data_IF_684940968965
#
_entry.id   IF_684940968965
#
_cell.length_a   1.000
_cell.length_b   1.000
_cell.length_c   1.000
_cell.angle_alpha   90.00
_cell.angle_beta   90.00
_cell.angle_gamma   90.00
#
_symmetry.space_group_name_H-M   'P 1'
#
loop_
_entity.id
_entity.type
_entity.pdbx_description
1 polymer ?
#
# COMPACT_ATOMS: atom_id res chain seq x y z
N UNK A 1 -14.97 17.15 7.14
CA UNK A 1 -15.04 17.21 8.61
C UNK A 1 -13.68 16.71 9.21
N UNK A 2 -13.24 17.72 10.44
CA UNK A 2 -11.71 17.50 10.84
C UNK A 2 -11.78 16.51 10.78
N UNK A 3 -10.78 15.45 10.87
CA UNK A 3 -10.56 14.15 11.22
C UNK A 3 -10.23 14.42 12.77
N UNK A 4 -10.93 13.29 13.45
CA UNK A 4 -10.35 13.22 15.12
C UNK A 4 -9.14 12.99 14.75
N UNK A 5 -8.05 13.43 16.06
CA UNK A 5 -6.76 12.95 16.62
C UNK A 5 -6.69 11.70 16.23
N UNK A 6 -5.52 11.16 15.65
CA UNK A 6 -5.53 9.75 15.82
C UNK A 6 -4.97 9.18 16.85
N UNK A 7 -5.41 7.90 17.16
CA UNK A 7 -5.24 7.09 17.95
C UNK A 7 -3.42 7.27 18.43
N UNK A 8 -2.47 7.24 19.38
CA UNK A 8 -1.43 7.08 19.31
C UNK A 8 -1.15 5.19 19.21
N UNK A 9 0.70 5.49 18.89
CA UNK A 9 1.29 4.00 18.97
C UNK A 9 1.48 3.39 20.47
N UNK A 10 1.20 2.40 20.70
CA UNK A 10 1.72 2.54 22.51
C UNK A 10 3.32 1.99 22.51
N UNK A 11 4.21 2.55 21.66
CA UNK A 11 5.69 2.83 21.45
C UNK A 11 5.76 3.59 22.52
N UNK A 12 7.16 3.27 23.52
CA UNK A 12 7.78 4.75 24.26
C UNK A 12 8.14 5.38 23.15
N UNK A 13 8.15 6.71 23.08
CA UNK A 13 8.72 8.26 22.57
C UNK A 13 10.68 7.91 22.15
N UNK A 14 10.41 8.28 21.12
CA UNK A 14 12.46 8.29 20.70
C UNK A 14 12.71 6.43 20.49
N UNK A 15 11.94 5.63 20.73
CA UNK A 15 12.62 4.33 20.64
C UNK A 15 12.32 3.85 18.83
N UNK A 16 13.18 2.99 18.22
CA UNK A 16 13.31 2.70 16.91
C UNK A 16 12.03 1.66 17.03
N UNK A 17 11.84 2.50 15.42
CA UNK A 17 10.62 1.98 14.57
C UNK A 17 10.70 1.51 13.17
N UNK A 18 10.23 0.40 12.66
CA UNK A 18 10.07 0.34 11.25
C UNK A 18 8.94 0.92 10.55
N UNK A 19 8.60 1.34 9.94
CA UNK A 19 7.37 1.85 9.14
C UNK A 19 7.27 1.52 7.51
N UNK A 20 6.15 1.07 7.16
CA UNK A 20 5.56 1.34 5.89
C UNK A 20 4.14 1.13 5.87
N UNK A 21 3.35 1.27 4.66
CA UNK A 21 1.80 1.26 4.45
C UNK A 21 1.31 -0.03 4.10
N UNK A 22 0.19 -0.34 4.23
CA UNK A 22 -0.83 -1.43 3.99
C UNK A 22 -2.21 -0.75 3.14
N UNK A 23 -2.79 -1.94 2.70
CA UNK A 23 -4.40 -2.10 2.70
C UNK A 23 -5.37 -2.95 3.14
N UNK A 24 -6.47 -2.41 4.17
CA UNK A 24 -7.52 -2.97 4.43
C UNK A 24 -7.95 -3.96 3.24
N UNK A 25 -8.04 -4.92 3.63
CA UNK A 25 -9.12 -5.95 2.64
C UNK A 25 -10.41 -6.20 2.98
N UNK A 26 -11.17 -6.52 2.57
CA UNK A 26 -12.42 -7.77 2.69
C UNK A 26 -12.64 -8.06 3.90
N UNK A 27 -13.83 -7.55 4.87
CA UNK A 27 -13.95 -8.19 6.10
C UNK A 27 -13.34 -7.11 7.25
N UNK A 28 -12.42 -6.07 6.80
CA UNK A 28 -12.12 -5.45 7.68
C UNK A 28 -11.25 -5.85 8.94
N UNK A 29 -10.08 -6.93 9.08
CA UNK A 29 -9.41 -7.76 9.81
C UNK A 29 -8.44 -7.90 8.80
N UNK A 30 -7.77 -7.68 7.70
CA UNK A 30 -6.63 -7.99 7.11
C UNK A 30 -6.08 -7.15 6.67
N UNK A 31 -4.97 -7.09 6.31
CA UNK A 31 -4.12 -5.94 5.70
C UNK A 31 -3.25 -6.93 5.01
N UNK A 32 -3.12 -6.28 3.63
CA UNK A 32 -2.13 -6.48 2.61
C UNK A 32 -0.94 -5.40 2.78
N UNK A 33 0.13 -5.92 2.64
CA UNK A 33 1.50 -4.81 2.60
C UNK A 33 2.75 -5.99 1.84
N UNK A 34 3.84 -5.16 1.89
CA UNK A 34 5.08 -5.74 1.58
C UNK A 34 5.54 -6.39 2.21
N UNK A 35 6.08 -7.84 2.33
CA UNK A 35 6.99 -8.70 2.93
C UNK A 35 8.13 -7.99 3.85
N UNK A 36 9.01 -7.09 2.95
CA UNK A 36 10.15 -6.18 3.76
C UNK A 36 9.67 -5.23 4.69
N UNK A 37 8.35 -4.77 4.47
CA UNK A 37 7.69 -3.69 5.78
C UNK A 37 7.67 -4.68 7.03
N UNK A 38 7.41 -6.01 7.18
CA UNK A 38 7.14 -6.56 8.48
C UNK A 38 8.39 -7.70 8.68
N UNK A 39 9.14 -7.53 8.06
CA UNK A 39 10.75 -8.27 8.56
C UNK A 39 11.51 -8.32 9.28
N UNK A 40 11.28 -9.13 10.27
CA UNK A 40 11.76 -9.05 11.47
C UNK A 40 11.18 -8.21 12.59
N UNK A 41 10.14 -7.80 11.90
CA UNK A 41 9.37 -7.16 13.38
C UNK A 41 8.85 -8.12 14.34
N UNK A 42 9.12 -7.82 15.69
CA UNK A 42 8.61 -8.69 16.60
C UNK A 42 7.20 -8.22 17.49
N UNK A 43 6.96 -7.12 17.30
CA UNK A 43 5.62 -6.36 17.86
C UNK A 43 5.07 -5.31 16.65
N UNK A 44 3.81 -5.56 16.36
CA UNK A 44 3.44 -4.85 15.19
C UNK A 44 1.94 -4.29 15.24
N UNK A 45 1.82 -2.91 15.14
CA UNK A 45 0.63 -2.35 15.09
C UNK A 45 0.54 -1.26 13.80
N UNK A 46 -1.01 -1.48 13.63
CA UNK A 46 -1.14 -0.74 12.14
C UNK A 46 -2.10 -0.12 12.89
N UNK A 47 -2.24 1.03 11.88
CA UNK A 47 -3.29 2.52 11.84
C UNK A 47 -3.98 2.61 10.92
N UNK A 48 -5.24 2.62 10.91
CA UNK A 48 -6.00 2.89 9.41
C UNK A 48 -5.93 4.82 9.33
N UNK A 49 -6.25 5.08 7.95
CA UNK A 49 -6.29 6.56 7.89
C UNK A 49 -7.55 7.48 8.47
N UNK A 50 -8.42 6.74 9.30
CA UNK A 50 -9.15 7.47 10.01
C UNK A 50 -8.78 7.39 11.67
N UNK A 51 -7.84 7.07 11.96
CA UNK A 51 -6.56 7.16 13.44
C UNK A 51 -7.00 6.01 14.38
N UNK A 52 -7.63 4.99 13.67
CA UNK A 52 -7.77 3.61 14.58
C UNK A 52 -6.45 2.80 14.87
N UNK A 53 -6.02 2.91 15.52
CA UNK A 53 -4.80 1.61 16.23
C UNK A 53 -5.34 0.38 16.53
N UNK A 54 -4.33 -0.26 15.91
CA UNK A 54 -4.83 -2.51 16.41
C UNK A 54 -3.67 -2.63 16.30
N UNK A 55 -3.20 -3.62 17.32
CA UNK A 55 -1.96 -4.86 17.44
C UNK A 55 -2.45 -5.53 16.01
N UNK A 56 -1.75 -5.36 15.35
CA UNK A 56 -1.60 -6.98 14.18
C UNK A 56 -0.81 -8.11 14.65
N UNK A 57 -1.04 -9.38 13.64
CA UNK A 57 0.24 -10.12 13.83
C UNK A 57 0.61 -10.26 12.00
N UNK A 58 1.89 -11.22 12.01
CA UNK A 58 1.56 -11.51 10.57
C UNK A 58 0.97 -12.70 10.35
N UNK A 59 -0.37 -12.91 9.53
CA UNK A 59 -0.96 -13.81 8.96
C UNK A 59 -0.13 -14.99 8.19
N UNK A 60 0.28 -14.76 7.02
CA UNK A 60 1.09 -15.01 5.75
C UNK A 60 2.28 -14.25 4.96
N UNK A 61 2.99 -14.74 4.65
CA UNK A 61 4.40 -14.22 4.16
C UNK A 61 4.93 -14.79 2.81
N UNK A 62 4.68 -14.40 1.68
CA UNK A 62 5.08 -15.08 0.90
C UNK A 62 6.38 -15.19 0.06
N UNK A 63 6.47 -16.25 -0.42
CA UNK A 63 8.21 -16.32 -0.68
C UNK A 63 8.57 -16.50 -1.96
N UNK A 64 8.13 -16.21 -3.00
CA UNK A 64 8.14 -15.89 -4.36
C UNK A 64 8.23 -14.29 -4.62
N UNK A 65 7.23 -13.42 -4.19
CA UNK A 65 6.85 -12.08 -4.26
C UNK A 65 6.84 -11.27 -2.69
N UNK A 66 7.13 -9.81 -2.74
CA UNK A 66 7.03 -9.50 -1.72
C UNK A 66 6.09 -8.80 -1.17
N UNK A 67 5.18 -10.09 -0.75
CA UNK A 67 3.57 -9.32 -0.47
C UNK A 67 3.96 -10.30 1.78
N UNK A 68 2.73 -9.77 2.27
CA UNK A 68 3.02 -10.29 3.21
C UNK A 68 1.10 -9.62 3.98
N UNK A 69 0.21 -10.67 4.21
CA UNK A 69 -0.84 -10.39 5.17
C UNK A 69 -0.77 -10.47 6.73
N UNK A 70 -1.20 -9.24 7.07
CA UNK A 70 -1.26 -8.89 8.44
C UNK A 70 -2.98 -9.17 8.74
N UNK A 71 -3.20 -9.49 10.03
CA UNK A 71 -4.95 -10.05 10.60
C UNK A 71 -4.61 -8.80 11.95
N UNK A 72 -5.73 -8.45 12.57
CA UNK A 72 -5.97 -7.96 13.53
C UNK A 72 -7.34 -8.51 14.11
N UNK A 73 -7.59 -8.30 15.55
CA UNK A 73 -8.36 -9.10 16.43
C UNK A 73 -10.18 -8.52 16.24
N UNK A 74 -9.43 -7.33 15.71
CA UNK A 74 -11.09 -6.13 16.30
C UNK A 74 -10.71 -5.24 14.22
N UNK A 75 -12.03 -5.60 13.55
CA UNK A 75 -12.45 -4.84 12.23
C UNK A 75 -12.11 -3.64 12.40
N UNK A 76 -11.63 -2.70 11.69
CA UNK A 76 -11.70 -1.41 11.89
C UNK A 76 -13.34 -0.77 11.48
N UNK A 77 -13.38 0.63 11.43
CA UNK A 77 -15.24 0.79 11.60
C UNK A 77 -15.37 0.86 9.90
N UNK A 78 -16.68 0.67 9.46
CA UNK A 78 -17.18 0.29 8.59
C UNK A 78 -16.70 1.46 7.47
N UNK A 79 -16.47 0.87 6.01
CA UNK A 79 -15.70 1.64 4.93
C UNK A 79 -14.45 1.25 5.09
N UNK A 80 -13.58 1.15 5.73
CA UNK A 80 -12.81 0.62 5.46
C UNK A 80 -11.95 -0.30 4.77
N UNK A 81 -12.64 -0.87 3.51
CA UNK A 81 -12.91 -2.04 3.16
C UNK A 81 -12.37 -1.79 1.71
N UNK A 82 -11.40 -2.57 0.95
CA UNK A 82 -11.00 -2.68 -0.27
C UNK A 82 -11.51 -3.87 -0.64
N UNK A 83 -12.82 -4.17 -1.56
CA UNK A 83 -13.37 -5.13 -2.13
C UNK A 83 -12.73 -6.01 -2.70
N UNK A 84 -12.54 -7.70 -2.72
CA UNK A 84 -11.63 -8.17 -3.50
C UNK A 84 -12.18 -8.43 -5.10
N UNK A 85 -13.31 -8.34 -5.29
CA UNK A 85 -13.97 -7.81 -6.71
C UNK A 85 -13.50 -6.41 -7.36
N UNK A 86 -13.22 -5.50 -6.65
CA UNK A 86 -12.31 -4.42 -6.99
C UNK A 86 -10.64 -4.23 -6.84
N UNK A 87 -10.19 -5.38 -6.81
CA UNK A 87 -8.50 -5.42 -7.17
C UNK A 87 -8.70 -6.43 -8.70
N UNK A 88 -8.04 -5.69 -9.39
CA UNK A 88 -7.58 -5.19 -10.86
C UNK A 88 -6.22 -5.37 -11.65
N UNK A 89 -6.21 -5.81 -12.75
CA UNK A 89 -4.86 -5.83 -13.55
C UNK A 89 -4.33 -3.89 -13.94
N UNK A 90 -3.21 -3.42 -13.21
CA UNK A 90 -3.07 -2.57 -14.40
C UNK A 90 -2.41 -2.78 -15.37
N UNK A 91 -3.15 -1.42 -16.57
CA UNK A 91 -3.05 -1.44 -17.53
C UNK A 91 -2.55 -0.17 -18.07
N UNK A 92 -1.48 0.12 -18.99
CA UNK A 92 -0.47 1.24 -19.11
C UNK A 92 -1.34 2.54 -19.75
N UNK A 93 -1.47 3.36 -19.28
CA UNK A 93 -1.88 4.50 -19.54
C UNK A 93 -3.08 4.93 -18.47
N UNK A 94 -3.54 3.97 -17.60
CA UNK A 94 -4.50 3.70 -16.36
C UNK A 94 -4.10 4.62 -15.56
N UNK A 95 -4.28 5.56 -14.66
CA UNK A 95 -4.22 6.33 -13.74
C UNK A 95 -3.76 5.65 -12.42
N UNK A 96 -2.64 6.55 -11.73
CA UNK A 96 -1.92 5.18 -10.74
C UNK A 96 -1.77 6.09 -9.52
N UNK A 97 -2.39 5.86 -8.30
CA UNK A 97 -2.89 7.03 -7.39
C UNK A 97 -2.35 6.09 -5.92
N UNK A 98 -1.35 6.55 -5.34
CA UNK A 98 -0.47 6.25 -4.52
C UNK A 98 -1.01 6.96 -2.77
N UNK A 99 -1.83 6.25 -1.85
CA UNK A 99 -1.81 6.64 -0.60
C UNK A 99 -0.76 5.82 0.23
N UNK A 100 -0.38 6.83 0.85
CA UNK A 100 0.69 6.01 2.16
C UNK A 100 1.31 6.86 3.01
N UNK A 101 2.50 6.49 3.69
CA UNK A 101 2.46 7.31 4.52
C UNK A 101 4.12 7.48 4.96
N UNK A 102 4.84 8.18 3.80
CA UNK A 102 6.03 8.47 3.34
C UNK A 102 7.01 9.14 4.18
N UNK A 103 8.01 8.89 4.78
CA UNK A 103 9.11 9.57 5.67
C UNK A 103 8.43 10.26 7.16
N UNK A 104 7.21 9.60 7.88
CA UNK A 104 6.53 9.93 9.02
C UNK A 104 7.30 10.62 10.20
N UNK A 105 8.97 10.49 10.05
CA UNK A 105 9.44 11.54 11.20
C UNK A 105 9.75 12.64 10.64
N UNK A 106 9.56 12.95 8.92
CA UNK A 106 9.91 14.77 8.76
C UNK A 106 8.28 15.22 8.40
N UNK A 107 7.56 14.44 7.23
CA UNK A 107 6.25 14.85 6.95
C UNK A 107 4.92 14.64 8.03
N UNK A 108 5.07 14.29 8.94
CA UNK A 108 4.50 13.87 9.99
C UNK A 108 3.27 12.35 9.60
N UNK A 109 2.73 11.89 10.84
CA UNK A 109 1.40 10.28 10.81
C UNK A 109 0.29 10.58 10.89
N UNK A 110 0.20 11.81 10.63
CA UNK A 110 -1.87 12.52 11.07
C UNK A 110 -2.75 11.87 9.90
N UNK A 111 -2.17 11.91 8.48
CA UNK A 111 -2.93 11.65 7.35
C UNK A 111 -2.15 10.87 6.42
N UNK A 112 -2.50 10.03 5.65
CA UNK A 112 -1.69 9.53 4.01
C UNK A 112 -1.35 10.44 3.06
N UNK A 113 -0.43 10.51 2.93
CA UNK A 113 0.19 10.93 1.55
C UNK A 113 -0.88 10.64 0.57
N UNK A 114 -1.37 11.56 -0.57
CA UNK A 114 -1.95 11.27 -2.03
C UNK A 114 -0.95 11.53 -3.03
N UNK A 115 -0.33 10.72 -3.85
CA UNK A 115 0.18 11.05 -5.18
C UNK A 115 -0.27 10.47 -6.19
N UNK A 116 -0.31 11.26 -7.52
CA UNK A 116 -1.21 11.12 -8.85
C UNK A 116 0.27 10.86 -9.69
N UNK A 117 0.33 9.56 -10.23
CA UNK A 117 1.11 9.61 -11.76
C UNK A 117 0.16 8.54 -12.75
N UNK A 118 0.50 7.58 -13.80
CA UNK A 118 0.03 6.91 -14.42
C UNK A 118 0.94 5.41 -14.60
N UNK A 119 0.20 4.26 -14.67
CA UNK A 119 0.85 3.08 -15.17
C UNK A 119 1.37 3.21 -16.53
N UNK A 120 2.87 2.98 -16.60
CA UNK A 120 3.37 4.05 -17.39
C UNK A 120 3.98 2.85 -18.39
N UNK A 121 3.84 1.16 -17.63
CA UNK A 121 3.99 -0.29 -18.38
C UNK A 121 3.23 -1.02 -17.20
N UNK A 122 2.37 -1.90 -18.43
CA UNK A 122 1.68 -2.74 -17.66
C UNK A 122 2.86 -4.10 -17.00
N UNK A 123 4.10 -3.86 -17.18
CA UNK A 123 5.09 -5.15 -16.84
C UNK A 123 6.27 -4.41 -15.89
N UNK A 124 7.00 -4.98 -15.17
CA UNK A 124 8.11 -4.54 -14.45
C UNK A 124 9.61 -4.48 -15.24
N UNK A 125 10.40 -3.97 -14.38
CA UNK A 125 11.66 -4.28 -15.09
C UNK A 125 12.16 -5.24 -15.67
N UNK A 126 12.86 -5.40 -16.77
CA UNK A 126 13.01 -6.71 -17.38
C UNK A 126 11.75 -7.61 -17.87
N UNK A 127 10.73 -6.65 -18.15
CA UNK A 127 9.36 -7.62 -18.55
C UNK A 127 8.94 -8.38 -17.57
N UNK A 128 9.04 -7.97 -16.05
CA UNK A 128 8.83 -8.74 -14.98
C UNK A 128 6.93 -8.91 -15.16
N UNK A 129 6.40 -10.19 -15.28
CA UNK A 129 4.90 -10.22 -15.27
C UNK A 129 3.97 -9.64 -13.90
N UNK A 130 4.99 -9.74 -13.06
CA UNK A 130 4.71 -9.77 -11.57
C UNK A 130 4.26 -8.54 -10.95
N UNK A 131 4.59 -7.56 -11.91
CA UNK A 131 4.92 -6.08 -11.25
C UNK A 131 4.73 -5.03 -12.64
N UNK A 132 4.67 -4.10 -11.78
CA UNK A 132 4.15 -2.75 -13.42
C UNK A 132 5.16 -1.49 -12.66
N UNK A 133 4.99 -0.72 -13.87
CA UNK A 133 5.97 0.42 -13.77
C UNK A 133 4.90 1.91 -13.73
N UNK A 134 5.30 2.92 -12.86
CA UNK A 134 4.51 4.03 -12.95
C UNK A 134 5.17 5.27 -12.50
N UNK A 135 4.48 6.50 -12.92
CA UNK A 135 4.78 7.58 -12.59
C UNK A 135 5.19 8.25 -11.55
N UNK A 136 4.07 7.48 -10.50
CA UNK A 136 3.79 8.28 -8.78
C UNK A 136 5.06 8.58 -7.99
N UNK A 137 4.94 9.98 -7.51
CA UNK A 137 5.53 9.45 -6.88
C UNK A 137 5.95 8.74 -5.23
N UNK A 138 6.84 7.96 -5.18
CA UNK A 138 6.48 7.13 -4.53
C UNK A 138 8.48 7.30 -3.32
N UNK A 139 8.42 7.50 -1.97
CA UNK A 139 9.31 7.28 -1.17
C UNK A 139 9.23 6.39 0.13
N UNK A 140 10.33 6.03 0.68
CA UNK A 140 10.19 5.66 1.73
C UNK A 140 8.96 5.66 2.99
N UNK A 141 8.22 4.34 3.17
CA UNK A 141 7.02 4.67 4.00
C UNK A 141 5.76 4.10 2.98
N UNK A 142 5.78 4.36 1.70
CA UNK A 142 4.76 4.12 0.38
C UNK A 142 4.78 2.56 0.46
N UNK A 143 5.89 1.66 0.72
CA UNK A 143 6.13 0.52 0.44
C UNK A 143 4.74 -0.11 1.17
N UNK A 144 3.97 -1.12 0.40
CA UNK A 144 2.59 -1.76 0.98
C UNK A 144 1.41 -1.13 1.19
N UNK A 145 1.56 0.32 0.64
CA UNK A 145 0.39 1.50 0.52
C UNK A 145 -0.29 1.06 -1.06
N UNK A 146 -1.89 1.04 -1.08
CA UNK A 146 -2.53 0.86 -1.95
C UNK A 146 -2.31 1.69 -3.41
N UNK A 147 -1.88 1.15 -4.57
CA UNK A 147 -1.74 2.13 -5.55
C UNK A 147 -4.03 1.53 -6.51
N UNK A 148 -4.30 2.92 -6.75
CA UNK A 148 -5.60 2.77 -7.27
C UNK A 148 -5.55 3.41 -8.46
N UNK A 149 -6.59 3.24 -8.66
CA UNK A 149 -6.88 3.90 -10.28
C UNK A 149 -8.35 5.36 -9.82
N UNK A 150 -8.82 6.34 -10.72
CA UNK A 150 -10.02 7.20 -10.11
C UNK A 150 -11.38 6.68 -9.79
N UNK A 151 -10.99 5.19 -9.99
CA UNK A 151 -12.56 4.36 -9.64
C UNK A 151 -12.52 3.99 -8.14
N UNK A 152 -11.13 4.05 -7.56
CA UNK A 152 -10.99 3.42 -6.39
C UNK A 152 -10.71 1.73 -6.65
N UNK A 153 -10.17 1.14 -7.77
CA UNK A 153 -10.13 0.23 -7.84
C UNK A 153 -8.49 -0.23 -7.72
N UNK A 154 -8.42 -1.50 -6.93
CA UNK A 154 -6.81 -1.68 -6.29
C UNK A 154 -6.12 -2.18 -7.47
N UNK A 155 -5.33 -1.69 -8.01
CA UNK A 155 -4.45 -2.03 -9.13
C UNK A 155 -3.15 -2.75 -9.03
N UNK A 156 -3.14 -2.84 -7.49
CA UNK A 156 -1.51 -3.18 -6.64
C UNK A 156 -1.06 -2.64 -5.61
N UNK A 157 -0.07 -2.94 -4.84
CA UNK A 157 0.90 -2.43 -4.08
C UNK A 157 1.96 -1.57 -4.22
N UNK A 158 2.12 -0.27 -3.32
CA UNK A 158 3.02 0.28 -3.86
C UNK A 158 4.67 -0.17 -3.60
N UNK A 159 5.91 -0.28 -4.21
CA UNK A 159 7.23 -0.57 -3.46
C UNK A 159 7.79 0.47 -3.60
N UNK A 160 7.58 0.66 -2.10
CA UNK A 160 8.66 2.19 -1.65
C UNK A 160 10.16 1.68 -1.79
N UNK A 161 10.87 1.20 -2.48
CA UNK A 161 12.11 0.49 -2.57
C UNK A 161 12.44 -0.01 -3.92
N UNK A 162 11.87 0.71 -5.24
CA UNK A 162 12.87 0.38 -6.33
C UNK A 162 14.46 1.32 -5.78
N UNK A 163 15.52 -0.04 -6.02
CA UNK A 163 16.80 0.07 -5.60
C UNK A 163 17.02 1.39 -6.40
N UNK A 164 16.80 2.38 -6.68
CA UNK A 164 17.37 3.05 -7.91
C UNK A 164 19.11 3.32 -7.90
N UNK A 165 19.75 3.31 -6.77
CA UNK A 165 21.19 2.89 -6.52
C UNK A 165 21.30 1.66 -7.06
N UNK A 166 20.68 0.38 -6.76
CA UNK A 166 20.76 -1.32 -7.15
C UNK A 166 20.95 -0.98 -8.13
N UNK A 167 20.10 -0.28 -9.37
CA UNK A 167 19.83 -0.30 -10.69
C UNK A 167 20.93 0.41 -11.58
N UNK A 168 21.38 1.53 -10.93
CA UNK A 168 22.78 2.50 -11.52
C UNK A 168 23.83 1.51 -11.24
N UNK A 169 24.19 0.63 -9.62
CA UNK A 169 25.22 -0.17 -9.46
C UNK A 169 25.44 -1.22 -10.67
N UNK A 170 24.39 -1.72 -11.01
CA UNK A 170 24.14 -2.89 -12.11
C UNK A 170 24.13 -2.46 -13.48
N UNK A 171 23.68 -1.00 -13.90
CA UNK A 171 23.52 -1.03 -14.94
C UNK A 171 23.93 0.23 -15.70
N UNK A 172 24.42 1.31 -14.89
CA UNK A 172 25.24 2.23 -15.23
C UNK A 172 24.04 3.62 -15.57
N UNK A 173 23.23 3.39 -15.38
CA UNK A 173 21.89 3.92 -15.65
C UNK A 173 20.71 4.31 -14.15
N UNK A 174 20.68 5.47 -14.13
CA UNK A 174 19.88 5.79 -13.46
C UNK A 174 17.85 5.94 -13.23
N UNK A 175 17.02 5.52 -12.70
CA UNK A 175 16.29 5.63 -13.09
C UNK A 175 15.45 7.13 -12.04
N UNK A 176 15.27 7.62 -12.98
CA UNK A 176 14.13 8.64 -12.50
C UNK A 176 12.81 8.56 -12.88
N UNK A 177 11.98 9.09 -12.28
CA UNK A 177 10.37 8.96 -11.97
C UNK A 177 9.83 7.91 -12.58
N UNK A 178 10.34 6.63 -12.28
CA UNK A 178 10.05 5.18 -12.85
C UNK A 178 10.02 4.46 -11.10
N UNK A 179 8.72 4.18 -11.12
CA UNK A 179 8.19 3.56 -9.67
C UNK A 179 7.95 2.34 -10.07
N UNK A 180 7.78 1.04 -9.24
CA UNK A 180 7.17 -0.03 -9.11
C UNK A 180 6.20 -0.45 -8.12
N UNK A 181 5.15 -1.10 -8.63
CA UNK A 181 4.07 -1.67 -7.81
C UNK A 181 3.79 -3.31 -8.09
N UNK A 182 3.51 -4.07 -7.14
CA UNK A 182 3.22 -5.24 -7.19
C UNK A 182 1.72 -5.47 -7.43
N UNK A 183 1.08 -6.48 -8.93
CA UNK A 183 0.37 -6.24 -9.75
C UNK A 183 -0.99 -6.61 -8.36
N UNK A 184 -2.74 -6.03 -9.11
CA UNK A 184 -3.56 -7.12 -8.15
C UNK A 184 -3.80 -8.28 -8.35
N UNK A 185 -3.48 -9.17 -9.44
CA UNK A 185 -3.45 -10.19 -9.61
C UNK A 185 -2.38 -11.06 -8.99
N UNK A 186 -1.40 -10.52 -8.39
CA UNK A 186 -0.71 -11.05 -7.68
C UNK A 186 -0.96 -10.94 -6.12
N UNK A 187 -1.54 -9.90 -5.80
CA UNK A 187 -2.66 -9.82 -4.68
C UNK A 187 -3.27 -11.13 -4.13
N UNK A 188 -4.28 -11.28 -5.29
CA UNK A 188 -5.45 -12.09 -5.73
C UNK A 188 -4.81 -13.96 -5.52
N UNK A 189 -4.05 -14.13 -6.43
CA UNK A 189 -2.97 -15.12 -6.35
C UNK A 189 -2.37 -15.55 -5.20
N UNK A 190 -1.86 -14.49 -4.35
CA UNK A 190 -1.16 -14.84 -2.68
C UNK A 190 -2.38 -15.23 -1.85
N UNK A 191 -3.75 -14.84 -1.90
CA UNK A 191 -4.79 -14.89 -1.50
C UNK A 191 -5.58 -16.06 -1.53
N UNK A 192 -5.18 -16.60 -2.60
CA UNK A 192 -5.71 -17.89 -3.12
C UNK A 192 -7.37 -17.36 -3.79
N UNK A 193 -7.39 -16.25 -4.50
CA UNK A 193 -8.42 -15.80 -4.79
C UNK A 193 -8.49 -15.53 -6.72
N UNK A 194 -9.82 -15.53 -6.94
CA UNK A 194 -9.51 -15.18 -8.49
C UNK A 194 -10.14 -13.51 -8.44
N UNK A 195 -9.67 -13.20 -9.73
CA UNK A 195 -10.70 -12.03 -10.18
C UNK A 195 -12.35 -12.27 -10.21
N UNK A 196 -12.45 -10.98 -9.79
CA UNK A 196 -14.30 -11.14 -10.12
C UNK A 196 -14.85 -10.40 -10.98
N UNK A 197 -16.48 -10.18 -11.79
CA UNK A 197 -16.44 -9.15 -12.68
C UNK A 197 -16.06 -8.10 -11.66
N UNK A 198 -15.72 -7.32 -12.05
CA UNK A 198 -15.69 -5.66 -12.02
C UNK A 198 -16.79 -4.92 -12.00
N UNK A 199 -16.62 -3.83 -10.86
CA UNK A 199 -18.20 -2.56 -11.28
C UNK A 199 -17.19 -2.09 -11.87
N UNK A 200 -17.56 -0.98 -12.35
CA UNK A 200 -16.93 0.10 -13.37
C UNK A 200 -18.06 1.25 -12.78
N UNK A 201 -17.70 1.71 -11.26
CA UNK A 201 -18.39 3.11 -11.31
C UNK A 201 -17.74 4.02 -11.87
N UNK A 202 -18.00 5.87 -11.64
CA UNK A 202 -18.08 6.57 -12.26
C UNK A 202 -16.59 6.88 -11.50
N UNK A 203 -15.55 8.12 -12.58
CA UNK A 203 -14.66 8.12 -12.13
C UNK A 203 -14.94 9.21 -10.77
N UNK A 204 -13.95 9.36 -9.79
CA UNK A 204 -14.19 10.23 -8.70
C UNK A 204 -12.81 11.44 -9.37
N UNK A 205 -13.29 12.67 -8.25
CA UNK A 205 -12.44 13.83 -7.96
C UNK A 205 -11.20 13.46 -7.60
N UNK A 206 -10.00 13.66 -7.01
CA UNK A 206 -9.05 13.57 -6.16
C UNK A 206 -9.88 13.51 -5.01
N UNK A 207 -10.14 14.79 -4.19
CA UNK A 207 -10.65 14.95 -2.77
C UNK A 207 -11.36 13.59 -2.93
N UNK A 208 -12.94 13.50 -3.35
CA UNK A 208 -13.51 12.29 -2.77
C UNK A 208 -13.42 10.68 -3.06
N UNK A 209 -12.15 10.77 -4.02
CA UNK A 209 -10.92 9.35 -3.87
C UNK A 209 -10.42 9.13 -2.71
N UNK A 210 -9.75 10.47 -2.25
CA UNK A 210 -9.24 10.51 -1.16
C UNK A 210 -10.01 10.28 0.17
N UNK A 211 -11.16 10.96 0.34
CA UNK A 211 -11.84 10.62 1.58
C UNK A 211 -12.36 9.23 1.39
N UNK A 212 -12.42 8.41 0.28
CA UNK A 212 -13.20 7.06 -0.03
C UNK A 212 -11.93 6.00 0.70
N UNK A 213 -10.89 6.57 0.54
CA UNK A 213 -9.39 5.70 0.41
C UNK A 213 -8.93 5.75 1.02
N UNK A 214 -8.98 6.74 2.50
CA UNK A 214 -8.63 7.05 3.63
C UNK A 214 -8.88 5.73 4.31
N UNK A 215 -9.95 5.59 4.94
CA UNK A 215 -10.06 4.75 5.67
C UNK A 215 -9.56 3.54 5.65
N UNK A 216 -9.07 3.39 3.90
CA UNK A 216 -8.52 1.68 3.12
C UNK A 216 -6.82 1.73 3.82
N UNK A 217 -6.37 2.78 3.50
CA UNK A 217 -5.11 2.85 3.45
C UNK A 217 -4.64 2.40 5.57
N UNK A 218 -3.54 2.18 5.52
CA UNK A 218 -2.45 2.03 6.52
C UNK A 218 -1.58 2.40 7.20
N UNK A 219 -0.81 3.22 8.28
CA UNK A 219 0.19 2.89 8.55
C UNK A 219 0.86 1.85 9.47
N UNK A 220 1.85 1.62 8.83
CA UNK A 220 2.28 -0.17 9.75
C UNK A 220 3.04 0.43 10.95
N UNK A 221 3.83 0.19 11.99
CA UNK A 221 4.64 0.48 12.34
C UNK A 221 5.25 -0.72 13.72
N UNK A 222 6.59 -1.08 13.80
CA UNK A 222 6.28 -2.41 14.79
C UNK A 222 7.94 -1.67 14.64
N UNK A 223 8.40 -2.78 15.51
CA UNK A 223 9.97 -2.99 16.43
C UNK A 223 10.27 -4.30 16.54
N UNK A 224 11.80 -4.23 16.65
CA UNK A 224 12.23 -5.29 16.90
C UNK A 224 12.54 -5.49 17.82
#
# INVERSE_FOLDING_TARGET
MALAQPEPFPFAPGSPILTGSGVVLEGGRQIITNRHVVEGITTLYVRNGTGHVRKARIAKVSNEDDLALLEIDKAFPEGAVTPIADIVQPTAGRAAIVMGYPLISLLGDEQPALTEGIVAKAAGLGNDPNTFQMTTKINKGNSGGPVFDKRGHLLGVAVGKTDSAAVYQKTGTQMEDMNIGIKGGRILAFLGKTAAAVSTPPEMSLEDLYQQMLPRAVLIVGQK
#
